data_IF_253358142279
#
_entry.id   IF_253358142279
#
_cell.length_a   1.000
_cell.length_b   1.000
_cell.length_c   1.000
_cell.angle_alpha   90.00
_cell.angle_beta   90.00
_cell.angle_gamma   90.00
#
_symmetry.space_group_name_H-M   'P 1'
#
loop_
_entity.id
_entity.type
_entity.pdbx_description
1 polymer ?
#
# COMPACT_ATOMS: atom_id res chain seq x y z
N UNK A 1 -10.77 14.72 -17.06
CA UNK A 1 -9.89 15.77 -17.95
C UNK A 1 -8.78 15.30 -17.11
N UNK A 2 -7.41 14.76 -18.07
CA UNK A 2 -6.24 14.44 -16.99
C UNK A 2 -5.92 15.70 -16.69
N UNK A 3 -5.40 16.39 -15.18
CA UNK A 3 -4.89 16.93 -15.09
C UNK A 3 -3.55 17.77 -15.83
N UNK A 4 -3.62 18.63 -16.12
CA UNK A 4 -2.45 19.66 -17.18
C UNK A 4 -1.38 19.83 -16.56
N UNK A 5 0.19 19.34 -16.96
CA UNK A 5 1.34 19.33 -15.96
C UNK A 5 1.67 20.67 -15.79
N UNK A 6 0.80 21.67 -15.53
CA UNK A 6 1.10 22.94 -15.31
C UNK A 6 0.22 23.50 -13.94
N UNK A 7 -0.53 22.34 -13.40
CA UNK A 7 -1.36 22.56 -12.09
C UNK A 7 -0.61 21.78 -11.39
N UNK A 8 -0.12 20.83 -11.30
CA UNK A 8 0.75 19.82 -10.63
C UNK A 8 1.65 20.11 -10.42
N UNK A 9 2.53 21.04 -11.18
CA UNK A 9 3.91 21.69 -10.74
C UNK A 9 3.55 23.04 -10.03
N UNK A 10 2.46 23.28 -9.76
CA UNK A 10 1.60 25.07 -9.14
C UNK A 10 1.46 24.16 -7.38
N UNK A 11 0.91 23.09 -7.43
CA UNK A 11 0.38 22.09 -6.36
C UNK A 11 1.94 21.71 -5.65
N UNK A 12 2.49 21.09 -5.86
CA UNK A 12 4.09 20.80 -5.57
C UNK A 12 4.86 21.64 -5.17
N UNK A 13 4.86 23.22 -5.90
CA UNK A 13 5.37 24.04 -5.47
C UNK A 13 4.71 24.45 -3.97
N UNK A 14 3.47 24.41 -3.66
CA UNK A 14 2.55 25.15 -2.59
C UNK A 14 3.14 24.42 -1.76
N UNK A 15 3.29 22.65 -1.66
CA UNK A 15 3.90 21.76 -0.95
C UNK A 15 5.46 22.07 -0.25
N UNK A 16 5.98 22.57 -1.46
CA UNK A 16 7.39 22.77 -0.84
C UNK A 16 7.81 23.60 -0.10
N UNK A 17 6.87 24.68 0.25
CA UNK A 17 6.92 26.01 1.03
C UNK A 17 5.65 25.59 2.40
N UNK A 18 5.89 26.53 3.10
CA UNK A 18 5.50 27.08 4.71
C UNK A 18 3.89 28.07 4.29
N UNK A 19 4.23 28.48 3.27
CA UNK A 19 3.23 30.00 3.14
C UNK A 19 1.99 29.18 3.04
N UNK A 20 0.79 29.90 3.61
CA UNK A 20 -0.79 29.58 3.74
C UNK A 20 -0.92 28.30 4.03
N UNK A 21 -0.01 27.81 4.83
CA UNK A 21 -0.30 26.87 5.57
C UNK A 21 -1.55 26.76 6.60
N UNK A 22 -2.51 26.51 7.32
CA UNK A 22 -4.33 26.29 7.78
C UNK A 22 -4.07 25.19 8.07
N UNK A 23 -3.81 24.29 8.66
CA UNK A 23 -3.68 23.02 9.13
C UNK A 23 -2.41 22.38 9.57
N UNK A 24 -2.12 21.82 10.82
CA UNK A 24 -1.05 20.80 11.01
C UNK A 24 -1.72 19.61 10.50
N UNK A 25 -0.99 18.02 10.68
CA UNK A 25 -1.56 16.86 10.47
C UNK A 25 -0.02 16.48 11.45
N UNK A 26 -0.75 16.26 13.01
CA UNK A 26 0.44 15.59 13.81
C UNK A 26 0.74 13.96 13.83
N UNK A 27 1.56 13.74 13.97
CA UNK A 27 1.92 12.71 14.10
C UNK A 27 3.19 11.99 14.82
N UNK A 28 2.94 11.61 16.49
CA UNK A 28 3.76 11.73 17.50
C UNK A 28 4.10 13.00 18.04
N UNK A 29 5.73 13.24 17.91
CA UNK A 29 6.26 14.27 18.14
C UNK A 29 6.65 15.38 16.51
N UNK A 30 5.65 14.70 15.41
CA UNK A 30 6.30 15.26 14.30
C UNK A 30 4.78 16.22 13.93
N UNK A 31 5.30 17.45 13.13
CA UNK A 31 4.24 17.82 12.41
C UNK A 31 4.10 18.46 11.57
N UNK A 32 3.08 18.28 10.75
CA UNK A 32 3.20 18.21 8.94
C UNK A 32 2.00 19.35 8.44
N UNK A 33 2.62 20.60 8.51
CA UNK A 33 1.89 21.46 7.79
C UNK A 33 1.60 21.76 6.50
N UNK A 34 0.18 21.68 6.20
CA UNK A 34 -0.54 21.75 5.11
C UNK A 34 -2.01 22.59 4.88
N UNK A 35 -2.24 22.68 3.59
CA UNK A 35 -3.54 23.68 3.34
C UNK A 35 -4.44 22.74 3.25
N UNK A 36 -5.60 22.88 4.10
CA UNK A 36 -6.79 22.71 4.27
C UNK A 36 -7.77 22.48 3.13
N UNK A 37 -7.57 23.26 2.26
CA UNK A 37 -8.18 23.18 0.70
C UNK A 37 -7.52 22.40 -0.35
N UNK A 38 -6.42 21.62 -0.02
CA UNK A 38 -5.70 20.57 -0.54
C UNK A 38 -6.22 19.21 -0.27
N UNK A 39 -5.79 19.33 1.32
CA UNK A 39 -6.04 17.74 2.51
C UNK A 39 -7.64 16.77 2.00
N UNK A 40 -8.50 17.97 2.97
CA UNK A 40 -9.92 18.05 2.99
C UNK A 40 -10.49 17.48 1.39
N UNK A 41 -10.21 17.99 0.23
CA UNK A 41 -10.79 17.93 -1.07
C UNK A 41 -10.58 16.97 -1.57
N UNK A 42 -9.64 16.20 -0.81
CA UNK A 42 -9.02 14.41 -1.33
C UNK A 42 -9.42 14.08 -0.46
N UNK A 43 -9.63 14.04 0.94
CA UNK A 43 -9.64 13.10 2.12
C UNK A 43 -11.09 13.72 2.92
N UNK A 44 -12.21 12.97 2.63
CA UNK A 44 -13.62 13.33 3.48
C UNK A 44 -13.03 13.08 4.89
N UNK A 45 -12.47 12.28 5.19
CA UNK A 45 -12.27 12.15 6.69
C UNK A 45 -11.60 13.08 7.51
N UNK A 46 -10.49 13.81 6.84
CA UNK A 46 -9.94 14.81 6.76
C UNK A 46 -10.35 16.46 6.94
N UNK A 47 -11.70 16.01 6.18
CA UNK A 47 -12.81 16.89 5.87
C UNK A 47 -13.82 17.21 7.35
N UNK A 48 -14.21 16.10 7.37
CA UNK A 48 -14.98 15.91 8.49
C UNK A 48 -14.26 16.38 10.08
N UNK A 49 -12.94 15.65 10.27
CA UNK A 49 -12.35 15.97 11.59
C UNK A 49 -11.60 17.66 11.49
N UNK A 50 -11.32 18.29 10.55
CA UNK A 50 -11.79 19.78 10.08
C UNK A 50 -12.87 20.41 10.62
N UNK A 51 -13.95 19.84 9.90
CA UNK A 51 -15.37 21.23 10.16
C UNK A 51 -15.41 20.44 11.81
N UNK A 52 -14.73 19.47 12.40
CA UNK A 52 -15.16 19.08 13.58
C UNK A 52 -14.25 20.01 14.27
N UNK A 53 -12.79 20.02 13.90
CA UNK A 53 -12.15 21.28 14.87
C UNK A 53 -11.89 22.35 14.90
N UNK A 54 -12.99 23.21 13.88
CA UNK A 54 -13.56 24.47 13.53
C UNK A 54 -14.38 24.91 14.77
N UNK A 55 -14.96 23.86 15.93
CA UNK A 55 -15.16 24.48 16.86
C UNK A 55 -14.58 25.60 18.24
N UNK A 56 -15.09 26.48 17.95
CA UNK A 56 -14.45 27.40 18.81
C UNK A 56 -14.09 26.85 20.12
N UNK A 57 -12.93 26.91 20.78
CA UNK A 57 -12.49 26.71 21.87
C UNK A 57 -12.97 28.20 22.43
N UNK A 58 -13.79 27.94 23.13
CA UNK A 58 -14.80 29.22 23.67
C UNK A 58 -13.84 30.09 25.00
N UNK A 59 -12.86 29.51 25.89
CA UNK A 59 -12.24 29.86 26.41
C UNK A 59 -10.71 30.66 25.73
N UNK A 60 -10.27 29.98 25.19
CA UNK A 60 -9.08 30.55 23.83
C UNK A 60 -9.26 31.15 22.94
N UNK A 61 -10.79 31.43 22.14
CA UNK A 61 -10.88 32.12 20.93
C UNK A 61 -10.37 31.13 19.77
N UNK A 62 -9.27 30.56 20.26
CA UNK A 62 -8.68 29.75 18.94
C UNK A 62 -9.62 28.84 18.83
N UNK A 63 -9.40 28.34 16.96
CA UNK A 63 -9.85 27.18 16.22
C UNK A 63 -8.83 26.18 16.34
N UNK A 64 -9.03 24.68 17.08
CA UNK A 64 -7.81 23.95 16.25
C UNK A 64 -7.31 23.25 15.59
N UNK A 65 -6.29 24.12 14.89
CA UNK A 65 -5.74 23.42 13.77
C UNK A 65 -4.73 22.72 13.43
N UNK A 66 -5.09 21.66 14.53
CA UNK A 66 -4.36 20.31 14.67
C UNK A 66 -5.35 19.55 14.09
N UNK A 67 -4.35 18.17 13.61
CA UNK A 67 -5.65 16.82 13.12
C UNK A 67 -4.43 15.70 13.59
N UNK A 68 -4.42 15.15 14.82
CA UNK A 68 -3.99 13.97 15.26
C UNK A 68 -4.29 12.65 14.33
N UNK A 69 -2.94 12.30 13.96
CA UNK A 69 -2.75 11.06 12.71
C UNK A 69 -2.19 9.90 13.94
N UNK A 70 -3.23 8.82 14.47
CA UNK A 70 -2.99 7.91 15.10
C UNK A 70 -2.56 6.66 14.45
N UNK A 71 -1.83 5.49 14.90
CA UNK A 71 -1.45 4.37 14.33
C UNK A 71 -0.62 4.03 13.21
N UNK A 72 -0.16 5.24 12.90
CA UNK A 72 1.03 5.41 11.34
C UNK A 72 2.03 6.46 11.93
N UNK A 73 2.99 5.69 11.22
CA UNK A 73 4.88 6.62 11.18
C UNK A 73 4.72 7.70 10.46
N UNK A 74 5.67 8.46 11.23
CA UNK A 74 5.73 10.05 10.12
C UNK A 74 6.10 9.70 8.60
N UNK A 75 6.91 8.68 8.15
CA UNK A 75 6.98 8.40 6.92
C UNK A 75 5.72 8.34 5.96
N UNK A 76 5.39 7.31 6.44
CA UNK A 76 3.65 6.90 6.13
C UNK A 76 2.76 8.27 6.08
N UNK A 77 2.73 8.76 6.93
CA UNK A 77 2.00 10.29 6.81
C UNK A 77 2.87 11.05 5.89
N UNK A 78 4.00 11.17 5.61
CA UNK A 78 4.89 11.96 5.07
C UNK A 78 4.50 11.88 3.17
N UNK A 79 4.17 10.71 3.11
CA UNK A 79 3.93 9.65 2.03
C UNK A 79 2.20 10.26 1.21
N UNK A 80 1.66 10.21 2.21
CA UNK A 80 -0.08 10.37 2.09
C UNK A 80 0.12 12.01 1.50
N UNK A 81 1.25 12.72 2.49
CA UNK A 81 1.07 14.06 1.86
C UNK A 81 1.44 14.26 0.50
N UNK A 82 2.88 13.87 0.50
CA UNK A 82 3.25 13.95 -1.23
C UNK A 82 2.36 13.81 -1.78
N UNK A 83 1.80 12.52 -1.70
CA UNK A 83 0.34 12.27 -2.78
C UNK A 83 -0.08 13.48 -2.75
N UNK A 84 -0.65 13.66 -2.25
CA UNK A 84 -2.04 14.85 -2.23
C UNK A 84 -1.30 15.91 -2.79
N UNK A 85 0.16 16.50 -2.59
CA UNK A 85 0.16 17.61 -3.93
C UNK A 85 0.68 17.60 -5.20
N UNK A 86 1.85 16.12 -5.16
CA UNK A 86 1.96 15.66 -6.32
C UNK A 86 1.48 14.74 -7.24
N UNK A 87 0.82 13.40 -6.67
CA UNK A 87 -0.09 12.83 -7.38
C UNK A 87 0.56 11.17 -7.00
N UNK A 88 2.12 11.60 -6.36
CA UNK A 88 3.02 10.55 -6.40
C UNK A 88 3.61 10.11 -4.94
N UNK A 89 4.35 9.82 -4.66
CA UNK A 89 4.91 9.33 -3.04
C UNK A 89 6.48 8.18 -3.71
N UNK A 90 7.36 9.13 -2.80
CA UNK A 90 8.85 8.11 -2.58
C UNK A 90 9.24 7.03 -1.22
N UNK A 91 9.20 6.16 -1.08
CA UNK A 91 9.54 6.03 0.54
C UNK A 91 11.33 6.30 0.37
N UNK A 92 11.68 7.27 1.41
CA UNK A 92 12.82 6.77 1.56
C UNK A 92 13.65 5.99 1.60
N UNK A 93 14.85 5.62 0.66
CA UNK A 93 15.84 4.79 0.46
C UNK A 93 16.69 5.42 2.01
N UNK A 94 16.52 4.00 3.06
CA UNK A 94 17.69 3.89 3.89
C UNK A 94 18.99 4.03 2.87
N UNK A 95 20.15 4.26 3.69
CA UNK A 95 21.68 3.87 3.41
C UNK A 95 22.20 2.65 3.18
N UNK A 96 22.05 1.55 2.72
CA UNK A 96 23.14 0.34 3.29
C UNK A 96 23.81 0.10 2.11
N UNK A 97 24.89 -0.63 2.60
CA UNK A 97 26.00 -0.90 1.79
C UNK A 97 25.23 -2.47 1.01
N UNK A 98 25.98 -1.77 -0.41
CA UNK A 98 25.69 -2.29 -1.61
C UNK A 98 25.78 -4.20 -1.90
N UNK A 99 26.20 -5.03 -0.47
CA UNK A 99 26.26 -6.04 -0.22
C UNK A 99 25.19 -6.89 0.10
N UNK A 100 24.44 -5.93 0.79
CA UNK A 100 22.85 -6.44 1.44
C UNK A 100 21.53 -6.00 0.42
N UNK A 101 21.50 -7.26 -0.20
CA UNK A 101 19.93 -7.37 -0.80
C UNK A 101 18.71 -6.80 0.30
N UNK A 102 17.79 -6.31 -0.33
CA UNK A 102 16.63 -6.07 0.71
C UNK A 102 15.43 -6.98 -0.16
N UNK A 103 14.77 -7.82 1.30
CA UNK A 103 13.90 -8.38 1.27
C UNK A 103 12.33 -7.66 0.85
N UNK A 104 11.47 -8.51 -0.26
CA UNK A 104 10.28 -8.01 -0.28
C UNK A 104 9.51 -7.51 0.77
N UNK A 105 9.68 -7.71 2.26
CA UNK A 105 8.87 -7.58 3.31
C UNK A 105 10.05 -5.56 3.62
N UNK A 106 11.04 -5.38 3.58
CA UNK A 106 11.70 -4.30 3.34
C UNK A 106 10.80 -3.28 2.29
N UNK A 107 10.64 -4.38 1.47
CA UNK A 107 10.45 -3.21 0.37
C UNK A 107 9.05 -2.68 -0.12
N UNK A 108 8.34 -4.28 0.49
CA UNK A 108 6.59 -3.57 0.44
C UNK A 108 6.27 -3.16 1.62
N UNK A 109 6.61 -3.77 2.61
CA UNK A 109 5.20 -3.32 4.39
C UNK A 109 5.36 -1.56 3.89
N UNK A 110 6.34 -0.75 3.89
CA UNK A 110 6.16 0.64 3.44
C UNK A 110 4.62 0.83 2.86
N UNK A 111 5.13 0.26 1.73
CA UNK A 111 3.89 0.42 0.68
C UNK A 111 2.22 0.15 0.90
N UNK A 112 2.83 -1.21 1.65
CA UNK A 112 1.10 -1.73 2.36
C UNK A 112 0.88 -0.67 3.78
N UNK A 113 1.62 0.13 4.58
CA UNK A 113 1.24 1.52 5.24
C UNK A 113 0.60 2.17 4.59
N UNK A 114 1.36 2.84 3.41
CA UNK A 114 0.93 4.05 2.64
C UNK A 114 -0.33 3.47 1.90
N UNK A 115 -1.02 1.62 1.80
CA UNK A 115 -2.50 1.82 1.18
C UNK A 115 -3.01 1.70 2.34
N UNK A 116 -2.55 1.15 3.44
CA UNK A 116 -3.55 1.39 5.05
C UNK A 116 -4.09 2.89 5.58
N UNK A 117 -3.02 3.47 5.40
CA UNK A 117 -3.45 5.01 5.75
C UNK A 117 -4.04 5.58 4.88
N UNK A 118 -4.28 5.62 3.37
CA UNK A 118 -5.10 6.17 2.44
C UNK A 118 -6.20 5.07 2.44
N UNK A 119 -6.45 4.18 2.62
CA UNK A 119 -7.89 3.21 3.22
C UNK A 119 -8.79 3.84 4.50
N UNK A 120 -8.06 3.87 5.82
CA UNK A 120 -7.91 5.16 6.75
C UNK A 120 -8.80 6.09 6.58
N UNK A 121 -7.64 7.19 6.04
CA UNK A 121 -8.82 8.67 5.17
C UNK A 121 -9.40 8.55 4.33
N UNK A 122 -9.73 7.37 3.25
CA UNK A 122 -10.07 7.73 1.83
C UNK A 122 -10.48 8.09 1.01
N UNK A 123 -8.64 7.75 0.93
CA UNK A 123 -7.95 8.75 -0.20
C UNK A 123 -8.00 7.82 -1.73
N UNK A 124 -9.02 7.43 -2.45
CA UNK A 124 -9.55 6.38 -3.17
C UNK A 124 -8.31 6.62 -4.24
N UNK A 125 -7.84 7.39 -4.60
CA UNK A 125 -6.93 7.17 -5.74
C UNK A 125 -5.29 7.09 -5.01
N UNK A 126 -4.97 7.22 -3.80
CA UNK A 126 -3.57 6.83 -3.05
C UNK A 126 -3.56 5.59 -2.87
N UNK A 127 -4.55 4.62 -2.62
CA UNK A 127 -5.09 3.23 -2.38
C UNK A 127 -4.90 2.79 -3.69
N UNK A 128 -5.76 3.44 -4.76
CA UNK A 128 -5.26 2.65 -6.30
C UNK A 128 -4.33 2.41 -6.58
N UNK A 129 -3.09 4.04 -6.29
CA UNK A 129 -2.00 3.76 -6.81
C UNK A 129 -1.30 3.32 -5.46
N UNK A 130 -1.33 3.09 -4.81
CA UNK A 130 -0.17 2.26 -3.46
C UNK A 130 -0.39 0.67 -4.43
N UNK A 131 -1.43 0.24 -4.33
CA UNK A 131 -1.69 -1.32 -4.77
C UNK A 131 -1.20 -1.02 -6.07
N UNK A 132 -1.37 -0.57 -7.67
CA UNK A 132 -0.65 -0.56 -8.35
C UNK A 132 1.12 -0.69 -8.73
N UNK A 133 1.66 0.14 -7.78
CA UNK A 133 2.58 0.05 -7.28
C UNK A 133 3.38 -0.85 -6.77
N UNK A 134 2.55 -1.52 -5.75
CA UNK A 134 2.79 -3.30 -5.21
C UNK A 134 3.13 -4.00 -6.11
N UNK A 135 2.03 -4.43 -7.22
CA UNK A 135 1.80 -5.30 -8.21
C UNK A 135 2.89 -4.89 -9.18
N UNK A 136 3.31 -3.74 -9.47
CA UNK A 136 4.46 -3.70 -10.27
C UNK A 136 5.51 -4.35 -9.43
N UNK A 137 6.13 -3.61 -8.52
CA UNK A 137 7.48 -3.92 -7.49
C UNK A 137 7.22 -6.04 -7.49
N UNK A 138 6.02 -6.20 -7.14
CA UNK A 138 5.67 -7.45 -7.19
C UNK A 138 6.75 -8.06 -8.25
N UNK A 139 5.48 -8.07 -9.67
CA UNK A 139 5.94 -8.24 -11.16
C UNK A 139 7.46 -8.21 -11.71
N UNK A 140 8.32 -7.21 -11.24
CA UNK A 140 9.76 -7.30 -10.88
C UNK A 140 10.58 -7.78 -10.68
N UNK A 141 10.00 -8.71 -9.12
CA UNK A 141 10.87 -9.27 -8.46
C UNK A 141 10.79 -10.83 -8.46
N UNK A 142 12.23 -11.73 -8.46
CA UNK A 142 12.07 -13.28 -8.83
C UNK A 142 12.67 -13.62 -7.77
N UNK A 143 13.07 -13.03 -6.22
CA UNK A 143 13.41 -13.25 -4.51
C UNK A 143 11.89 -13.37 -4.23
N UNK A 144 11.70 -14.57 -3.28
CA UNK A 144 10.40 -14.77 -2.11
C UNK A 144 10.68 -14.62 -0.86
N UNK A 145 11.84 -13.99 -0.52
CA UNK A 145 12.57 -13.94 0.70
C UNK A 145 11.53 -12.83 1.62
N UNK A 146 10.79 -12.78 2.61
CA UNK A 146 10.00 -11.83 3.26
C UNK A 146 8.50 -12.22 2.63
N UNK A 147 8.18 -12.52 1.46
CA UNK A 147 6.94 -12.49 1.27
C UNK A 147 5.51 -12.76 1.86
N UNK A 148 6.02 -13.89 2.94
CA UNK A 148 5.59 -14.31 4.03
C UNK A 148 4.76 -13.50 4.58
N UNK A 149 5.94 -12.79 5.19
CA UNK A 149 5.93 -11.29 6.30
C UNK A 149 4.70 -10.12 5.75
N UNK A 150 4.72 -9.98 4.57
CA UNK A 150 3.79 -9.08 3.74
C UNK A 150 2.82 -9.57 4.02
N UNK A 151 2.12 -10.97 3.08
CA UNK A 151 1.07 -11.44 3.20
C UNK A 151 0.36 -11.81 4.55
N UNK A 152 1.10 -11.49 5.47
CA UNK A 152 0.52 -11.67 6.98
C UNK A 152 0.16 -10.64 7.11
N UNK A 153 1.37 -9.65 7.44
CA UNK A 153 0.77 -7.93 7.53
C UNK A 153 -0.63 -7.40 6.83
N UNK A 154 -0.45 -7.89 5.80
CA UNK A 154 -1.79 -7.61 4.52
C UNK A 154 -3.16 -8.03 5.21
N UNK A 155 -3.42 -9.37 5.28
CA UNK A 155 -4.45 -9.91 5.92
C UNK A 155 -4.42 -9.62 7.63
N UNK A 156 -3.38 -8.76 8.19
CA UNK A 156 -4.01 -8.85 9.76
C UNK A 156 -4.15 -6.85 9.40
N UNK A 157 -3.98 -6.02 8.61
CA UNK A 157 -4.20 -4.53 8.56
C UNK A 157 -4.88 -4.10 7.58
N UNK A 158 -5.30 -4.83 6.76
CA UNK A 158 -6.08 -4.31 5.76
C UNK A 158 -7.43 -5.29 5.07
N UNK A 159 -8.79 -4.89 4.65
CA UNK A 159 -10.25 -5.71 4.74
C UNK A 159 -9.91 -5.07 3.29
N UNK A 160 -8.93 -4.50 2.60
CA UNK A 160 -9.01 -4.54 0.93
C UNK A 160 -9.25 -5.94 0.29
N UNK A 161 -10.50 -6.02 -0.51
CA UNK A 161 -10.39 -7.30 -1.62
C UNK A 161 -9.22 -7.52 -2.24
N UNK A 162 -8.72 -5.89 -3.31
CA UNK A 162 -8.05 -5.92 -4.59
C UNK A 162 -6.57 -6.09 -4.12
N UNK A 163 -6.23 -5.72 -2.77
CA UNK A 163 -4.63 -5.79 -2.40
C UNK A 163 -4.42 -7.23 -1.92
N UNK A 164 -5.94 -8.02 -1.12
CA UNK A 164 -5.41 -9.31 -0.75
C UNK A 164 -5.60 -10.38 -2.10
N UNK A 165 -6.40 -9.95 -3.06
CA UNK A 165 -6.07 -10.60 -4.55
C UNK A 165 -4.89 -10.52 -5.01
N UNK A 166 -4.37 -9.26 -5.31
CA UNK A 166 -2.51 -9.43 -5.43
C UNK A 166 -1.75 -10.15 -4.67
N UNK A 167 -2.36 -10.60 -3.38
CA UNK A 167 -1.20 -11.48 -2.62
C UNK A 167 -1.54 -12.75 -2.88
N UNK A 168 -2.79 -12.98 -3.22
CA UNK A 168 -3.48 -14.69 -3.68
C UNK A 168 -2.88 -14.58 -4.72
N UNK A 169 -2.51 -14.07 -5.83
CA UNK A 169 -2.10 -14.10 -7.55
C UNK A 169 -0.59 -14.34 -6.86
N UNK A 170 0.04 -13.74 -6.55
CA UNK A 170 1.66 -13.32 -6.37
C UNK A 170 1.79 -14.75 -5.61
N UNK A 171 1.19 -15.48 -4.82
CA UNK A 171 1.68 -16.46 -3.93
C UNK A 171 1.44 -17.73 -4.38
N UNK A 172 0.23 -17.69 -5.73
CA UNK A 172 -0.26 -18.52 -6.41
C UNK A 172 0.43 -18.76 -7.48
N UNK A 173 1.53 -17.57 -8.09
CA UNK A 173 2.63 -17.72 -9.14
C UNK A 173 4.22 -18.71 -8.68
N UNK A 174 4.47 -18.14 -7.14
CA UNK A 174 5.20 -18.75 -6.29
C UNK A 174 5.29 -20.11 -5.56
N UNK A 175 3.97 -20.54 -5.85
CA UNK A 175 3.78 -21.54 -5.15
C UNK A 175 4.94 -22.97 -5.10
N UNK A 176 5.16 -22.90 -6.47
CA UNK A 176 6.26 -24.00 -5.95
C UNK A 176 7.26 -24.31 -5.67
N UNK A 177 8.15 -23.15 -5.15
CA UNK A 177 8.71 -22.10 -4.04
C UNK A 177 8.56 -22.01 -2.89
N UNK A 178 7.31 -22.04 -2.42
CA UNK A 178 7.04 -21.33 -1.19
C UNK A 178 6.53 -22.58 -0.65
N UNK A 179 5.69 -23.59 -1.04
CA UNK A 179 4.39 -24.78 -0.52
C UNK A 179 5.43 -25.58 0.47
N UNK A 180 7.21 -25.82 0.62
CA UNK A 180 7.85 -26.65 0.97
C UNK A 180 8.42 -25.67 2.16
N UNK A 181 8.80 -24.49 1.88
CA UNK A 181 9.09 -23.34 3.45
C UNK A 181 8.58 -23.47 4.14
N UNK A 182 9.11 -23.16 5.52
CA UNK A 182 8.47 -23.54 7.17
C UNK A 182 7.84 -21.80 7.31
N UNK A 183 8.17 -20.92 6.35
CA UNK A 183 7.32 -19.87 6.78
C UNK A 183 6.13 -19.60 6.04
N UNK A 184 6.15 -20.30 4.59
CA UNK A 184 4.37 -20.34 4.18
C UNK A 184 3.67 -21.31 5.19
N UNK A 185 4.20 -22.31 5.42
CA UNK A 185 3.75 -23.66 6.65
C UNK A 185 3.31 -22.52 8.05
N UNK A 186 3.86 -21.74 8.24
CA UNK A 186 3.60 -20.87 9.73
C UNK A 186 3.03 -19.27 9.54
N UNK A 187 2.65 -19.16 8.40
CA UNK A 187 1.76 -18.06 8.16
C UNK A 187 0.06 -18.37 8.96
N UNK A 188 -0.07 -19.73 9.82
CA UNK A 188 -1.36 -19.46 10.45
C UNK A 188 -2.51 -19.39 9.66
N UNK A 189 -2.40 -19.20 8.38
CA UNK A 189 -3.77 -19.05 7.40
C UNK A 189 -4.39 -20.59 7.03
N UNK A 190 -3.27 -21.66 7.67
CA UNK A 190 -3.78 -23.13 6.69
C UNK A 190 -3.35 -23.77 8.01
N UNK A 191 -3.96 -25.20 7.76
CA UNK A 191 -3.54 -26.24 8.70
C UNK A 191 -3.32 -27.25 8.09
N UNK A 192 -2.54 -28.50 8.55
CA UNK A 192 -1.55 -29.44 8.10
C UNK A 192 -2.46 -29.88 6.66
N UNK A 193 -3.77 -30.51 6.94
CA UNK A 193 -4.34 -31.11 5.74
C UNK A 193 -4.66 -30.16 4.50
N UNK A 194 -4.82 -28.72 4.43
CA UNK A 194 -4.99 -28.01 3.59
C UNK A 194 -3.24 -27.52 2.79
N UNK A 195 -2.25 -27.62 3.40
CA UNK A 195 -1.07 -28.06 3.17
C UNK A 195 -0.70 -29.12 2.14
N UNK A 196 -1.68 -29.97 2.99
CA UNK A 196 -1.00 -31.79 2.17
C UNK A 196 -1.92 -31.85 0.84
N UNK A 197 -3.42 -30.93 1.13
CA UNK A 197 -4.00 -30.71 -0.60
C UNK A 197 -3.12 -29.86 -1.20
N UNK A 198 -2.87 -28.65 -1.22
CA UNK A 198 -1.79 -27.64 -1.94
C UNK A 198 -0.59 -28.76 -2.61
N UNK A 199 0.10 -29.37 -1.69
CA UNK A 199 1.00 -30.04 -2.18
C UNK A 199 1.10 -31.09 -2.81
N UNK A 200 -0.50 -31.61 -3.30
CA UNK A 200 -0.75 -32.55 -3.76
C UNK A 200 -1.57 -32.16 -5.00
N UNK A 201 -2.40 -31.02 -5.03
CA UNK A 201 -2.35 -30.27 -6.17
C UNK A 201 -1.22 -29.57 -7.22
N UNK A 202 -0.49 -29.21 -6.24
CA UNK A 202 1.11 -28.88 -6.98
C UNK A 202 1.64 -30.36 -7.80
N UNK A 203 2.05 -31.26 -7.23
CA UNK A 203 2.35 -32.57 -8.13
C UNK A 203 1.35 -33.03 -9.36
N UNK A 204 0.39 -32.53 -9.26
CA UNK A 204 -0.62 -32.87 -10.23
C UNK A 204 -0.25 -31.63 -11.24
N UNK A 205 -0.25 -30.73 -11.02
CA UNK A 205 -0.01 -29.63 -11.96
C UNK A 205 1.05 -29.83 -12.72
N UNK A 206 2.14 -30.23 -11.94
CA UNK A 206 3.40 -30.64 -12.44
C UNK A 206 3.49 -31.62 -13.40
N UNK A 207 2.55 -32.60 -12.90
CA UNK A 207 2.26 -33.70 -13.96
C UNK A 207 1.85 -33.72 -15.27
N UNK A 208 0.98 -32.52 -15.29
CA UNK A 208 -0.13 -32.21 -16.17
C UNK A 208 0.92 -31.56 -17.32
N UNK A 209 1.67 -30.20 -16.82
CA UNK A 209 2.48 -29.32 -17.39
C UNK A 209 3.71 -30.11 -18.60
N UNK A 210 4.13 -31.63 -17.87
CA UNK A 210 5.00 -32.45 -18.13
C UNK A 210 4.92 -33.35 -19.31
N UNK A 211 3.42 -33.31 -19.39
CA UNK A 211 2.64 -33.85 -20.30
C UNK A 211 1.84 -33.37 -21.86
N UNK A 212 2.20 -32.00 -21.56
CA UNK A 212 1.87 -31.05 -22.18
C UNK A 212 2.96 -29.98 -22.61
N UNK A 213 3.95 -30.11 -23.61
CA UNK A 213 4.79 -29.49 -24.04
C UNK A 213 3.99 -27.65 -24.19
N UNK A 214 4.85 -26.72 -23.59
CA UNK A 214 4.74 -25.33 -23.64
C UNK A 214 3.90 -24.82 -24.74
N UNK A 215 2.40 -25.07 -24.80
CA UNK A 215 1.58 -23.80 -25.10
C UNK A 215 -0.10 -24.02 -24.27
N UNK A 216 -0.45 -22.76 -24.07
CA UNK A 216 -1.77 -23.06 -23.30
C UNK A 216 -2.13 -22.99 -21.90
N UNK A 217 -1.41 -22.27 -21.20
CA UNK A 217 -2.59 -21.59 -19.86
C UNK A 217 -2.76 -20.65 -20.00
N UNK A 218 -2.79 -19.68 -21.08
CA UNK A 218 -3.06 -18.53 -21.01
C UNK A 218 -3.26 -18.00 -21.69
N UNK A 219 -4.62 -18.81 -22.71
CA UNK A 219 -5.37 -18.43 -23.61
C UNK A 219 -6.86 -18.89 -23.97
N UNK A 220 -7.39 -19.33 -22.11
CA UNK A 220 -8.36 -19.96 -22.37
C UNK A 220 -9.31 -18.91 -21.14
N UNK A 221 -8.63 -18.05 -20.51
CA UNK A 221 -9.53 -17.15 -19.55
C UNK A 221 -10.11 -15.85 -20.70
N UNK A 222 -9.52 -15.42 -21.55
CA UNK A 222 -10.01 -14.41 -22.53
C UNK A 222 -11.03 -14.72 -23.59
N UNK A 223 -11.45 -16.35 -23.49
CA UNK A 223 -12.71 -17.00 -23.91
C UNK A 223 -14.16 -16.79 -23.45
N UNK A 224 -14.45 -16.34 -22.23
CA UNK A 224 -15.26 -16.23 -21.50
C UNK A 224 -16.03 -14.99 -21.29
N UNK A 225 -16.03 -14.07 -21.65
CA UNK A 225 -16.15 -12.85 -21.88
C UNK A 225 -16.35 -12.18 -23.00
N UNK A 226 -17.46 -12.85 -23.81
CA UNK A 226 -18.33 -12.11 -25.18
C UNK A 226 -19.74 -12.17 -24.72
#
# INVERSE_FOLDING_TARGET
MAPTTSHLAFLTEMGDTDVYNDLALVCGDERFYVHKVIVCSQSPVLAESCSNNLQLDFETGATNDEIDVEGFDPITVRCMIDYMYRGEYEIPKEKRPESQKETMAEILLPHVEVHSIAECYKISRLREYATDYIRDILGDSLCVEGLMEVVSTVYNTTEDAALRQVMIDEVAFFIEKLVDRDDFAQLGLLNEFSLDVIRKLQKQIQKLGSHQGRVSLFSAVAAQQT
#
